data_IF_596482460799
#
_entry.id   IF_596482460799
#
_cell.length_a   1.000
_cell.length_b   1.000
_cell.length_c   1.000
_cell.angle_alpha   90.00
_cell.angle_beta   90.00
_cell.angle_gamma   90.00
#
_symmetry.space_group_name_H-M   'P 1'
#
loop_
_entity.id
_entity.type
_entity.pdbx_description
1 polymer ?
#
# COMPACT_ATOMS: atom_id res chain seq x y z
N UNK A 1 25.63 14.25 9.70
CA UNK A 1 24.27 14.51 10.50
C UNK A 1 23.22 14.23 9.49
N UNK A 2 22.71 12.97 9.18
CA UNK A 2 21.74 13.07 8.17
C UNK A 2 20.47 13.41 8.60
N UNK A 3 20.09 14.94 7.95
CA UNK A 3 18.45 14.96 8.02
C UNK A 3 17.61 14.33 8.76
N UNK A 4 17.16 14.04 9.70
CA UNK A 4 15.57 13.56 10.14
C UNK A 4 14.51 13.97 8.97
N UNK A 5 14.38 13.60 7.66
CA UNK A 5 13.17 13.87 7.17
C UNK A 5 12.34 13.13 8.01
N UNK A 6 11.25 14.17 8.35
CA UNK A 6 9.86 14.14 8.98
C UNK A 6 9.47 13.01 8.24
N UNK A 7 8.91 12.27 8.74
CA UNK A 7 8.70 10.69 8.37
C UNK A 7 6.82 11.40 8.15
N UNK A 8 6.80 11.91 6.59
CA UNK A 8 5.53 12.05 5.99
C UNK A 8 4.37 11.12 6.34
N UNK A 9 3.38 11.49 7.09
CA UNK A 9 2.29 11.01 7.58
C UNK A 9 1.97 10.53 6.46
N UNK A 10 1.38 8.80 6.07
CA UNK A 10 0.63 8.30 4.76
C UNK A 10 -0.81 9.14 4.88
N UNK A 11 -1.79 9.17 5.70
CA UNK A 11 -2.76 9.30 5.97
C UNK A 11 -3.60 10.20 6.86
N UNK A 12 -2.75 11.49 6.56
CA UNK A 12 -2.98 12.81 7.66
C UNK A 12 -4.62 13.27 8.06
N UNK A 13 -5.00 12.94 6.35
CA UNK A 13 -6.96 13.82 6.78
C UNK A 13 -7.52 12.94 7.44
N UNK A 14 -7.76 11.38 6.95
CA UNK A 14 -8.99 10.49 7.05
C UNK A 14 -7.94 9.34 8.43
N UNK A 15 -7.15 9.41 8.17
CA UNK A 15 -6.15 8.34 8.51
C UNK A 15 -5.97 7.13 7.99
N UNK A 16 -5.17 6.19 8.97
CA UNK A 16 -4.93 4.68 8.20
C UNK A 16 -6.27 3.59 8.60
N UNK A 17 -7.09 4.00 7.26
CA UNK A 17 -7.81 2.89 7.23
C UNK A 17 -7.39 1.22 7.46
N UNK A 18 -8.20 0.16 7.96
CA UNK A 18 -7.99 -0.77 8.05
C UNK A 18 -7.90 -1.89 7.70
N UNK A 19 -9.12 -1.52 6.92
CA UNK A 19 -10.30 -2.68 5.60
C UNK A 19 -10.75 -1.88 4.85
N UNK A 20 -11.49 -2.67 3.79
CA UNK A 20 -11.66 -2.10 2.67
C UNK A 20 -13.59 -2.01 3.19
N UNK A 21 -13.82 -2.46 3.81
CA UNK A 21 -15.14 -2.04 4.52
C UNK A 21 -15.16 -0.47 5.32
N UNK A 22 -14.07 -0.32 6.18
CA UNK A 22 -13.52 1.00 6.91
C UNK A 22 -13.82 2.10 5.18
N UNK A 23 -13.11 1.85 4.26
CA UNK A 23 -13.15 2.86 3.07
C UNK A 23 -13.92 3.23 2.63
N UNK A 24 -14.76 2.41 2.46
CA UNK A 24 -16.05 2.49 1.48
C UNK A 24 -17.26 2.94 2.16
N UNK A 25 -17.20 2.96 3.88
CA UNK A 25 -18.30 3.54 4.61
C UNK A 25 -17.97 4.57 4.59
N UNK A 26 -16.40 5.09 4.64
CA UNK A 26 -16.01 6.79 5.25
C UNK A 26 -16.48 7.16 3.88
N UNK A 27 -16.42 6.62 2.58
CA UNK A 27 -16.73 6.85 1.62
C UNK A 27 -18.04 7.65 1.86
N UNK A 28 -19.01 6.28 1.62
CA UNK A 28 -20.18 6.76 1.73
C UNK A 28 -21.40 7.88 2.61
N UNK A 29 -20.21 7.78 3.97
CA UNK A 29 -20.66 8.82 4.48
C UNK A 29 -20.52 10.26 4.26
N UNK A 30 -19.28 10.75 2.89
CA UNK A 30 -18.97 11.57 2.60
C UNK A 30 -20.05 11.90 1.26
N UNK A 31 -20.10 10.64 0.50
CA UNK A 31 -21.22 10.73 -0.41
C UNK A 31 -22.70 11.40 -0.26
N UNK A 32 -23.10 10.52 1.36
CA UNK A 32 -24.29 10.75 1.55
C UNK A 32 -24.69 12.81 2.29
N UNK A 33 -23.74 13.28 2.85
CA UNK A 33 -23.21 14.36 3.11
C UNK A 33 -23.09 15.38 1.64
N UNK A 34 -22.86 14.85 0.64
CA UNK A 34 -22.44 15.51 -0.57
C UNK A 34 -21.40 16.46 -0.28
N UNK A 35 -20.64 16.14 0.20
CA UNK A 35 -19.12 16.80 0.35
C UNK A 35 -17.81 15.85 -0.63
N UNK A 36 -18.22 16.14 -2.21
CA UNK A 36 -17.94 15.53 -3.06
C UNK A 36 -16.45 15.74 -3.15
N UNK A 37 -15.79 17.10 -2.40
CA UNK A 37 -14.17 17.26 -2.27
C UNK A 37 -13.50 16.55 -0.82
N UNK A 38 -13.77 16.19 -0.04
CA UNK A 38 -13.59 15.38 0.96
C UNK A 38 -14.05 13.96 0.17
N UNK A 39 -14.38 13.95 -0.34
CA UNK A 39 -14.74 11.97 -0.81
C UNK A 39 -13.28 12.34 -2.33
N UNK A 40 -13.03 13.70 -2.88
CA UNK A 40 -11.63 13.49 -3.59
C UNK A 40 -10.59 13.55 -2.81
N UNK A 41 -10.62 14.03 -2.14
CA UNK A 41 -9.25 13.96 -0.88
C UNK A 41 -9.54 12.34 -0.36
N UNK A 42 -10.19 11.65 0.12
CA UNK A 42 -10.38 9.91 0.44
C UNK A 42 -9.36 9.55 -0.45
N UNK A 43 -10.11 9.54 -1.70
CA UNK A 43 -9.52 8.74 -2.66
C UNK A 43 -8.26 8.87 -2.68
N UNK A 44 -7.59 10.48 -3.25
CA UNK A 44 -6.30 10.61 -2.93
C UNK A 44 -5.57 10.28 -1.85
N UNK A 45 -5.71 10.28 -0.99
CA UNK A 45 -4.90 9.92 0.27
C UNK A 45 -5.04 8.16 0.13
N UNK A 46 -5.95 7.60 -0.88
CA UNK A 46 -5.91 6.11 -0.74
C UNK A 46 -5.26 5.74 -2.23
N UNK A 47 -4.34 6.58 -2.71
CA UNK A 47 -4.30 6.46 -4.09
C UNK A 47 -4.56 6.11 -5.18
N UNK A 48 -6.00 6.27 -5.20
CA UNK A 48 -7.08 6.58 -6.31
C UNK A 48 -6.97 7.90 -6.75
N UNK A 49 -7.46 7.55 -8.13
CA UNK A 49 -7.96 9.42 -8.42
C UNK A 49 -9.16 9.89 -8.53
N UNK A 50 -8.94 11.24 -8.81
CA UNK A 50 -10.30 11.81 -8.29
C UNK A 50 -11.66 11.48 -9.25
N UNK A 51 -11.15 11.29 -10.11
CA UNK A 51 -12.14 10.52 -11.52
C UNK A 51 -13.02 9.10 -10.46
N UNK A 52 -12.01 8.39 -9.82
CA UNK A 52 -12.97 7.01 -9.28
C UNK A 52 -13.72 7.77 -8.13
N UNK A 53 -13.29 9.39 -7.40
CA UNK A 53 -14.59 9.53 -6.86
C UNK A 53 -15.87 10.38 -7.07
N UNK A 54 -15.53 10.86 -8.54
CA UNK A 54 -16.64 11.38 -9.32
C UNK A 54 -17.29 10.41 -9.75
N UNK A 55 -16.72 9.61 -9.94
CA UNK A 55 -17.64 8.25 -10.87
C UNK A 55 -19.05 7.36 -9.53
N UNK A 56 -17.79 7.83 -8.45
CA UNK A 56 -18.87 6.57 -7.08
C UNK A 56 -19.81 7.87 -6.84
N UNK A 57 -19.31 8.81 -6.64
CA UNK A 57 -20.32 10.31 -6.51
C UNK A 57 -21.80 10.48 -7.23
N UNK A 58 -21.88 10.31 -8.40
CA UNK A 58 -22.55 9.87 -9.80
C UNK A 58 -23.50 8.60 -9.63
N UNK A 59 -22.52 7.82 -9.14
CA UNK A 59 -23.60 6.50 -8.94
C UNK A 59 -23.39 5.76 -10.13
N UNK A 60 -22.34 5.84 -10.88
CA UNK A 60 -21.58 5.28 -12.03
C UNK A 60 -20.82 3.99 -11.40
N UNK A 61 -20.67 4.03 -10.26
CA UNK A 61 -19.91 2.74 -10.01
C UNK A 61 -20.29 2.55 -8.15
N UNK A 62 -20.51 1.52 -7.90
CA UNK A 62 -21.38 1.58 -6.24
C UNK A 62 -20.89 1.70 -5.44
N UNK A 63 -19.20 1.38 -5.26
CA UNK A 63 -18.48 1.81 -4.13
C UNK A 63 -17.66 2.53 -4.55
N UNK A 64 -16.77 3.22 -3.56
CA UNK A 64 -15.18 4.13 -3.94
C UNK A 64 -14.44 3.18 -4.80
N UNK A 65 -14.28 1.78 -4.00
CA UNK A 65 -12.67 0.88 -4.51
C UNK A 65 -13.36 -0.63 -4.31
N UNK A 66 -12.80 -1.37 -5.53
CA UNK A 66 -12.66 -2.82 -4.90
C UNK A 66 -11.55 -3.18 -4.45
N UNK A 67 -11.34 -4.17 -3.45
CA UNK A 67 -10.67 -4.66 -2.80
C UNK A 67 -9.04 -4.36 -4.14
N UNK A 68 -9.39 -5.00 -4.56
CA UNK A 68 -7.78 -4.59 -5.15
C UNK A 68 -7.13 -3.27 -5.74
N UNK A 69 -7.93 -2.31 -5.85
CA UNK A 69 -7.97 -0.90 -6.16
C UNK A 69 -7.62 -0.12 -4.94
N UNK A 70 -7.97 -0.65 -3.38
CA UNK A 70 -7.20 -0.25 -2.16
C UNK A 70 -6.46 -0.48 -2.22
N UNK A 71 -5.94 -1.77 -2.26
CA UNK A 71 -4.59 -2.24 -2.22
C UNK A 71 -3.58 -2.01 -3.24
N UNK A 72 -3.85 -1.80 -3.95
CA UNK A 72 -2.96 -1.13 -5.70
C UNK A 72 -2.61 0.47 -4.61
N UNK A 73 -3.68 1.19 -4.57
CA UNK A 73 -3.57 2.12 -3.84
C UNK A 73 -2.76 2.55 -2.94
N UNK A 74 -3.17 1.24 -1.49
CA UNK A 74 -1.65 1.76 -0.91
C UNK A 74 -0.29 1.36 -1.16
N UNK A 75 -0.51 0.50 -1.82
CA UNK A 75 1.00 0.47 -2.52
C UNK A 75 1.99 1.54 -3.39
N UNK A 76 0.54 2.26 -4.20
CA UNK A 76 1.25 3.73 -5.07
C UNK A 76 1.95 4.81 -4.41
N UNK A 77 0.73 4.15 -3.10
CA UNK A 77 1.07 5.76 -1.79
C UNK A 77 2.43 5.24 -1.02
N UNK A 78 2.68 4.31 -0.53
CA UNK A 78 3.70 3.72 -0.04
C UNK A 78 5.32 4.00 -1.21
N UNK A 79 4.83 3.74 -2.34
CA UNK A 79 6.19 3.87 -3.32
C UNK A 79 6.56 5.56 -3.55
N UNK A 80 5.36 6.01 -3.72
CA UNK A 80 5.25 7.61 -3.56
C UNK A 80 6.18 8.64 -2.56
N UNK A 81 6.31 7.51 -1.43
CA UNK A 81 6.90 7.91 -0.27
C UNK A 81 8.11 7.19 0.23
N UNK A 82 8.83 6.38 0.05
CA UNK A 82 9.14 4.98 0.23
C UNK A 82 10.92 5.62 0.28
N UNK A 83 11.68 4.98 1.27
CA UNK A 83 13.48 5.46 1.00
C UNK A 83 14.13 4.19 0.52
N UNK A 84 13.03 3.34 -0.07
CA UNK A 84 14.17 2.38 -0.40
C UNK A 84 14.52 2.35 -2.01
N UNK A 85 15.70 2.69 -1.97
CA UNK A 85 16.64 2.59 -3.30
C UNK A 85 15.93 2.21 -4.73
N UNK A 86 16.03 3.20 -5.55
CA UNK A 86 14.89 3.25 -6.67
C UNK A 86 15.34 1.59 -7.76
N UNK A 87 16.29 0.96 -7.69
CA UNK A 87 16.47 0.13 -8.39
C UNK A 87 15.51 -1.02 -7.51
N UNK A 88 15.95 -1.12 -6.32
CA UNK A 88 15.43 -2.06 -5.03
C UNK A 88 13.80 -2.02 -5.22
N UNK A 89 13.28 -0.58 -5.36
CA UNK A 89 11.94 -0.42 -5.17
C UNK A 89 11.13 -0.55 -6.42
N UNK A 90 11.64 -0.18 -7.51
CA UNK A 90 10.97 -1.07 -8.54
C UNK A 90 10.63 -1.98 -8.93
N UNK A 91 11.57 -3.04 -8.11
CA UNK A 91 11.24 -4.62 -8.15
C UNK A 91 10.46 -4.99 -7.16
N UNK A 92 10.78 -4.76 -5.95
CA UNK A 92 9.37 -5.34 -4.99
C UNK A 92 8.28 -4.39 -4.95
N UNK A 93 8.16 -3.35 -5.64
CA UNK A 93 6.65 -2.62 -5.46
C UNK A 93 5.88 -3.08 -6.73
N UNK A 94 6.95 -3.59 -7.54
CA UNK A 94 6.21 -4.15 -9.06
C UNK A 94 5.45 -6.13 -8.51
N UNK A 95 6.64 -6.83 -7.69
CA UNK A 95 6.34 -7.62 -7.53
C UNK A 95 5.33 -7.82 -6.43
N UNK A 96 5.25 -6.82 -5.23
CA UNK A 96 3.79 -6.69 -4.68
C UNK A 96 2.53 -6.43 -5.56
N UNK A 97 2.51 -5.56 -6.33
CA UNK A 97 1.20 -5.42 -7.38
C UNK A 97 1.03 -6.69 -7.97
N UNK A 98 1.74 -7.16 -8.29
CA UNK A 98 1.15 -8.45 -9.45
C UNK A 98 0.33 -9.30 -8.48
N UNK A 99 1.01 -9.46 -7.02
CA UNK A 99 0.36 -10.39 -5.82
C UNK A 99 -0.87 -10.33 -5.63
N UNK A 100 -1.26 -8.21 -6.17
CA UNK A 100 -2.62 -8.36 -5.34
C UNK A 100 -3.91 -9.08 -6.44
N UNK A 101 -3.47 -10.01 -7.41
CA UNK A 101 -4.61 -10.98 -7.97
C UNK A 101 -5.34 -12.21 -6.72
N UNK A 102 -4.66 -12.03 -5.49
CA UNK A 102 -4.65 -12.15 -4.43
C UNK A 102 -5.28 -11.52 -3.31
N UNK A 103 -6.25 -12.33 -3.28
CA UNK A 103 -7.28 -11.51 -2.23
C UNK A 103 -6.72 -11.70 -0.98
N UNK A 104 -6.12 -12.21 -0.62
CA UNK A 104 -5.11 -12.22 0.64
C UNK A 104 -4.47 -10.87 0.95
N UNK A 105 -3.26 -11.40 -0.17
CA UNK A 105 -2.23 -9.92 -0.41
C UNK A 105 -3.20 -8.63 -0.43
N UNK A 106 -3.97 -8.53 -0.93
CA UNK A 106 -4.55 -7.45 -1.46
C UNK A 106 -5.01 -6.73 0.33
N UNK A 107 -5.64 -7.95 0.76
CA UNK A 107 -6.18 -7.88 2.43
C UNK A 107 -4.97 -7.21 3.36
N UNK A 108 -3.82 -7.81 3.34
CA UNK A 108 -2.32 -8.07 3.83
C UNK A 108 -2.06 -5.98 4.14
N UNK A 109 -2.02 -5.77 2.98
CA UNK A 109 -1.80 -4.34 2.10
C UNK A 109 -3.10 -2.65 2.68
N UNK A 110 -3.80 -3.78 3.21
CA UNK A 110 -5.44 -3.12 4.06
C UNK A 110 -5.07 -2.75 5.38
N UNK A 111 -4.29 -3.94 6.14
CA UNK A 111 -4.30 -3.39 7.08
C UNK A 111 -3.11 -2.62 7.87
N UNK A 112 -3.39 -2.02 9.00
CA UNK A 112 -2.74 -0.59 9.60
C UNK A 112 -1.22 -0.63 9.72
N UNK A 113 -0.53 0.13 9.56
CA UNK A 113 0.93 -0.34 9.77
C UNK A 113 1.58 -1.31 8.70
N UNK A 114 0.33 -1.96 7.86
CA UNK A 114 1.31 -2.42 6.54
C UNK A 114 2.09 -1.72 5.68
N UNK A 115 3.48 -2.00 6.09
CA UNK A 115 4.44 -1.61 4.76
C UNK A 115 5.83 -2.11 4.36
N UNK A 116 5.49 -1.67 3.17
CA UNK A 116 6.74 -2.86 2.20
C UNK A 116 8.31 -2.55 2.75
N UNK A 117 8.57 -1.44 3.30
CA UNK A 117 9.82 -1.16 3.96
C UNK A 117 10.36 -2.39 5.21
N UNK A 118 8.84 -2.68 5.77
CA UNK A 118 9.45 -4.27 6.21
C UNK A 118 9.83 -5.17 5.60
N UNK A 119 8.99 -5.71 4.35
CA UNK A 119 9.81 -6.40 3.15
C UNK A 119 10.72 -6.39 2.54
N UNK A 120 11.18 -5.57 2.58
CA UNK A 120 12.62 -4.76 2.11
C UNK A 120 13.65 -4.89 3.24
N UNK A 121 13.19 -4.51 4.58
CA UNK A 121 14.24 -5.11 5.54
C UNK A 121 14.58 -7.00 5.61
N UNK A 122 13.69 -7.36 5.48
CA UNK A 122 13.98 -8.56 5.61
C UNK A 122 14.83 -9.35 4.68
N UNK A 123 14.49 -8.94 3.39
CA UNK A 123 15.26 -9.39 2.49
C UNK A 123 16.49 -9.20 2.78
N UNK A 124 17.02 -7.78 3.31
CA UNK A 124 18.08 -7.24 3.35
C UNK A 124 19.24 -8.40 4.49
N UNK A 125 18.16 -8.26 5.69
CA UNK A 125 18.50 -9.15 6.73
C UNK A 125 18.78 -11.27 5.84
N UNK A 126 18.22 -11.66 5.03
CA UNK A 126 18.32 -12.59 4.43
C UNK A 126 19.41 -12.39 3.74
N UNK A 127 19.60 -11.50 3.04
CA UNK A 127 21.06 -11.12 2.27
C UNK A 127 22.15 -11.10 3.02
N UNK A 128 21.96 -10.54 4.13
CA UNK A 128 23.06 -10.47 5.44
C UNK A 128 23.16 -11.83 5.57
N UNK A 129 22.14 -12.42 6.04
CA UNK A 129 23.02 -14.01 6.43
C UNK A 129 23.76 -14.72 5.53
N UNK A 130 23.09 -14.50 4.26
CA UNK A 130 23.90 -15.19 3.00
C UNK A 130 24.77 -14.58 2.61
N UNK A 131 25.78 -13.92 3.25
CA UNK A 131 26.60 -13.19 2.68
C UNK A 131 28.13 -14.07 2.28
N UNK A 132 28.53 -14.27 1.43
CA UNK A 132 30.01 -14.89 1.04
C UNK A 132 30.62 -13.66 -0.10
N UNK A 133 31.66 -13.70 0.62
CA UNK A 133 33.19 -12.99 -0.45
C UNK A 133 32.64 -11.72 -0.20
N UNK A 134 31.73 -11.06 0.56
CA UNK A 134 31.05 -9.13 0.36
C UNK A 134 30.10 -9.22 -0.37
N UNK A 135 29.56 -10.31 -0.66
CA UNK A 135 27.86 -10.08 -1.57
C UNK A 135 27.14 -10.42 -0.77
N UNK A 136 25.81 -10.80 -0.63
CA UNK A 136 24.75 -11.35 -0.02
C UNK A 136 23.38 -11.13 -0.87
N UNK A 137 22.46 -12.75 -0.58
CA UNK A 137 21.68 -12.57 -1.67
C UNK A 137 20.44 -12.82 -1.07
N UNK A 138 19.02 -12.65 -1.53
CA UNK A 138 17.86 -13.00 -1.08
C UNK A 138 17.51 -13.63 -2.60
N UNK A 139 16.97 -15.17 -2.03
CA UNK A 139 16.31 -15.44 -3.76
C UNK A 139 15.45 -16.41 -3.10
N UNK A 140 14.53 -16.43 -3.59
CA UNK A 140 12.93 -17.37 -2.80
C UNK A 140 12.02 -17.45 -4.46
N UNK A 141 10.74 -18.02 -4.26
CA UNK A 141 9.97 -18.31 -4.98
C UNK A 141 8.91 -17.32 -4.65
N UNK A 142 8.06 -16.91 -5.86
CA UNK A 142 6.76 -16.17 -5.50
C UNK A 142 6.09 -16.38 -4.62
N UNK A 143 6.25 -17.57 -4.02
CA UNK A 143 5.23 -18.19 -2.88
C UNK A 143 6.27 -17.86 -1.20
N UNK A 144 7.32 -17.79 -1.70
CA UNK A 144 8.39 -17.10 -0.69
C UNK A 144 7.91 -15.92 0.13
N UNK A 145 8.05 -14.81 -1.29
CA UNK A 145 8.15 -13.90 -1.49
C UNK A 145 6.21 -13.78 -1.27
N UNK A 146 5.45 -13.80 -1.46
CA UNK A 146 3.97 -13.65 -1.16
C UNK A 146 3.82 -13.68 0.78
N UNK A 147 4.29 -15.13 1.24
CA UNK A 147 4.71 -15.24 2.40
C UNK A 147 5.39 -14.06 3.51
N UNK A 148 6.56 -13.39 3.05
CA UNK A 148 6.99 -12.38 3.44
C UNK A 148 6.45 -11.17 3.57
N UNK A 149 5.64 -11.22 2.63
CA UNK A 149 4.73 -9.63 2.51
C UNK A 149 3.51 -9.66 3.41
N UNK A 150 3.29 -11.08 3.46
CA UNK A 150 1.73 -11.15 4.59
C UNK A 150 2.18 -10.78 5.74
N UNK A 151 3.23 -11.48 6.16
CA UNK A 151 3.67 -11.49 7.54
C UNK A 151 4.65 -10.43 8.21
N UNK A 152 5.05 -9.28 7.11
CA UNK A 152 5.56 -8.49 7.04
C UNK A 152 4.87 -7.52 7.19
N UNK A 153 3.82 -7.28 6.37
CA UNK A 153 2.41 -5.98 6.83
C UNK A 153 1.17 -6.35 7.75
N UNK A 154 1.04 -7.55 8.28
CA UNK A 154 0.48 -7.86 9.10
C UNK A 154 0.65 -7.48 10.73
N UNK A 155 2.11 -7.08 10.52
CA UNK A 155 2.83 -7.40 12.27
C UNK A 155 2.87 -5.68 12.25
#
# INVERSE_FOLDING_TARGET
MADKKDKKELFPRFGEMGTLEELNHAAEGLKAEGDIDSLKALAAENGMDSEDAEDYAAGDVKQLATLRQAALGRIKVQRENTDIPAPAADIIYEMARTMTEDPEVCRSFLQKGARIDKVWEKLRETAKENQKNGAGVACGTDRDLKEIIMKAVAE
#
